data_IF_208876927260
#
_entry.id   IF_208876927260
#
_cell.length_a   1.000
_cell.length_b   1.000
_cell.length_c   1.000
_cell.angle_alpha   90.00
_cell.angle_beta   90.00
_cell.angle_gamma   90.00
#
_symmetry.space_group_name_H-M   'P 1'
#
loop_
_entity.id
_entity.type
_entity.pdbx_description
1 polymer ?
#
# COMPACT_ATOMS: atom_id res chain seq x y z
N UNK A 1 -19.55 -29.59 7.04
CA UNK A 1 -18.19 -28.66 7.45
C UNK A 1 -18.32 -27.29 7.40
N UNK A 2 -17.94 -26.37 8.47
CA UNK A 2 -17.70 -24.99 8.42
C UNK A 2 -17.28 -24.36 7.47
N UNK A 3 -17.73 -23.65 6.77
CA UNK A 3 -16.95 -22.35 5.39
C UNK A 3 -16.43 -21.61 6.19
N UNK A 4 -15.20 -22.05 6.17
CA UNK A 4 -14.26 -20.80 6.63
C UNK A 4 -14.61 -19.63 6.07
N UNK A 5 -15.13 -18.73 7.05
CA UNK A 5 -15.39 -17.11 6.50
C UNK A 5 -14.44 -16.99 5.59
N UNK A 6 -15.48 -16.54 4.57
CA UNK A 6 -14.64 -15.42 3.23
C UNK A 6 -14.84 -14.08 3.81
N UNK A 7 -13.85 -13.78 4.43
CA UNK A 7 -13.10 -12.43 5.01
C UNK A 7 -13.16 -11.70 4.08
N UNK A 8 -12.46 -12.03 2.60
CA UNK A 8 -12.76 -11.01 1.37
C UNK A 8 -13.51 -10.24 1.20
N UNK A 9 -14.75 -10.98 0.79
CA UNK A 9 -16.21 -10.89 1.01
C UNK A 9 -16.73 -9.57 2.00
N UNK A 10 -15.96 -10.21 3.61
CA UNK A 10 -16.22 -9.40 4.42
C UNK A 10 -15.92 -7.69 4.45
N UNK A 11 -14.47 -8.17 4.11
CA UNK A 11 -13.83 -6.77 4.11
C UNK A 11 -13.54 -5.88 2.74
N UNK A 12 -14.40 -6.29 1.67
CA UNK A 12 -14.90 -5.35 0.73
C UNK A 12 -15.94 -4.90 0.79
N UNK A 13 -16.70 -5.15 2.02
CA UNK A 13 -17.85 -3.75 1.91
C UNK A 13 -17.68 -2.91 3.43
N UNK A 14 -16.59 -2.74 3.70
CA UNK A 14 -16.12 -2.07 5.26
C UNK A 14 -15.35 -0.59 4.02
N UNK A 15 -15.81 0.69 4.50
CA UNK A 15 -15.27 1.72 4.67
C UNK A 15 -14.38 1.91 5.68
N UNK A 16 -12.92 1.74 4.95
CA UNK A 16 -11.12 1.87 5.83
C UNK A 16 -11.15 1.86 7.00
N UNK A 17 -11.95 3.14 7.60
CA UNK A 17 -12.20 3.54 9.05
C UNK A 17 -12.21 2.42 9.71
N UNK A 18 -13.73 1.61 8.94
CA UNK A 18 -14.70 1.08 9.90
C UNK A 18 -13.40 -0.62 10.12
N UNK A 19 -12.70 -0.81 9.56
CA UNK A 19 -11.96 -1.56 9.43
C UNK A 19 -10.55 -1.43 10.52
N UNK A 20 -9.78 -0.56 10.29
CA UNK A 20 -9.22 -0.13 11.41
C UNK A 20 -9.47 -0.09 13.20
N UNK A 21 -10.66 0.47 13.11
CA UNK A 21 -11.51 0.49 14.33
C UNK A 21 -12.21 -0.38 14.81
N UNK A 22 -12.34 -1.72 13.98
CA UNK A 22 -12.87 -3.45 14.38
C UNK A 22 -11.26 -4.15 14.59
N UNK A 23 -10.30 -3.73 14.16
CA UNK A 23 -9.35 -4.56 14.45
C UNK A 23 -7.98 -3.89 14.91
N UNK A 24 -8.20 -3.78 16.09
CA UNK A 24 -6.97 -2.84 17.27
C UNK A 24 -5.55 -3.24 17.01
N UNK A 25 -5.28 -4.64 16.88
CA UNK A 25 -4.35 -4.94 16.40
C UNK A 25 -3.61 -4.67 14.91
N UNK A 26 -4.00 -4.23 14.04
CA UNK A 26 -4.25 -3.50 12.69
C UNK A 26 -4.06 -2.01 13.04
N UNK A 27 -4.35 -1.28 13.74
CA UNK A 27 -4.86 -0.10 14.27
C UNK A 27 -3.27 0.89 13.82
N UNK A 28 -2.07 0.14 14.30
CA UNK A 28 -0.91 0.55 14.06
C UNK A 28 -0.01 0.33 12.62
N UNK A 29 -1.02 -0.37 11.90
CA UNK A 29 -0.44 -0.45 10.88
C UNK A 29 -0.83 0.79 9.83
N UNK A 30 0.28 1.03 9.13
CA UNK A 30 0.18 2.11 8.04
C UNK A 30 -1.13 1.50 6.86
N UNK A 31 -2.14 2.59 6.56
CA UNK A 31 -2.91 2.18 5.28
C UNK A 31 -2.47 1.62 4.07
N UNK A 32 -3.36 0.68 3.58
CA UNK A 32 -2.24 -0.28 2.27
C UNK A 32 -2.67 0.94 1.23
N UNK A 33 -2.22 0.92 -0.26
CA UNK A 33 -2.03 1.06 -1.47
C UNK A 33 -3.25 1.51 -1.99
N UNK A 34 -3.88 2.53 -2.35
CA UNK A 34 -5.16 2.34 -2.85
C UNK A 34 -5.47 3.62 -3.81
N UNK A 35 -5.92 3.36 -5.19
CA UNK A 35 -6.34 4.15 -5.59
C UNK A 35 -7.50 5.11 -5.11
N UNK A 36 -8.03 6.16 -5.60
CA UNK A 36 -9.07 7.20 -5.83
C UNK A 36 -10.00 6.29 -6.84
N UNK A 37 -11.53 6.62 -6.20
CA UNK A 37 -12.20 6.05 -7.41
C UNK A 37 -12.56 6.16 -8.93
N UNK A 38 -11.53 7.12 -9.20
CA UNK A 38 -11.37 7.49 -10.85
C UNK A 38 -10.08 7.19 -11.25
N UNK A 39 -9.27 6.41 -10.47
CA UNK A 39 -7.89 6.11 -10.72
C UNK A 39 -7.20 7.32 -11.59
N UNK A 40 -7.23 8.30 -10.89
CA UNK A 40 -6.41 9.52 -11.01
C UNK A 40 -5.55 9.54 -9.87
N UNK A 41 -5.46 10.09 -8.65
CA UNK A 41 -4.75 9.54 -7.70
C UNK A 41 -4.52 8.05 -6.91
N UNK A 42 -3.32 8.39 -6.69
CA UNK A 42 -2.60 6.49 -5.68
C UNK A 42 -2.54 7.31 -4.44
N UNK A 43 -3.06 6.75 -3.25
CA UNK A 43 -2.60 6.65 -1.80
C UNK A 43 -1.39 5.61 -1.72
N UNK A 44 -0.07 5.91 -1.50
CA UNK A 44 1.03 5.02 -1.62
C UNK A 44 1.32 4.74 0.46
N UNK A 45 1.13 3.22 0.72
CA UNK A 45 0.80 3.24 1.77
C UNK A 45 2.67 2.76 2.93
N UNK A 46 3.14 2.43 1.69
CA UNK A 46 4.08 2.85 2.41
C UNK A 46 5.05 4.17 2.83
N UNK A 47 4.79 5.13 2.06
CA UNK A 47 4.78 6.59 2.63
C UNK A 47 3.94 7.47 3.13
N UNK A 48 2.55 6.97 3.70
CA UNK A 48 1.86 7.34 3.72
C UNK A 48 1.22 8.47 3.14
N UNK A 49 1.23 8.59 2.07
CA UNK A 49 1.29 10.17 1.10
C UNK A 49 0.51 10.06 -0.43
N UNK A 50 -0.35 10.63 -0.60
CA UNK A 50 -1.66 10.58 -1.98
C UNK A 50 -0.56 11.31 -2.91
N UNK A 51 -0.27 10.85 -4.17
CA UNK A 51 0.20 10.82 -5.31
C UNK A 51 -0.50 10.92 -6.93
N UNK A 52 -1.04 11.90 -7.34
CA UNK A 52 -1.51 12.19 -8.91
C UNK A 52 -0.87 10.81 -9.60
N UNK A 53 -1.39 10.66 -10.64
CA UNK A 53 -1.29 9.00 -11.39
C UNK A 53 -0.32 9.89 -12.39
N UNK A 54 -0.62 11.01 -12.85
CA UNK A 54 -0.44 11.78 -14.03
C UNK A 54 0.87 12.67 -14.07
N UNK A 55 1.29 12.67 -12.97
CA UNK A 55 2.40 13.21 -12.65
C UNK A 55 3.45 12.37 -12.11
N UNK A 56 4.47 12.38 -13.50
CA UNK A 56 5.71 11.02 -13.72
C UNK A 56 6.56 11.38 -12.99
N UNK A 57 6.97 12.69 -12.98
CA UNK A 57 8.23 13.18 -12.13
C UNK A 57 8.23 13.17 -10.09
N UNK A 58 7.03 13.18 -10.14
CA UNK A 58 6.61 12.73 -9.04
C UNK A 58 6.77 11.44 -8.66
N UNK A 59 5.80 10.20 -9.48
CA UNK A 59 6.06 9.37 -9.21
C UNK A 59 7.49 8.19 -9.52
N UNK A 60 8.69 9.26 -10.32
CA UNK A 60 9.54 8.65 -9.99
C UNK A 60 10.39 8.87 -9.01
N UNK A 61 9.90 10.01 -8.59
CA UNK A 61 10.88 10.21 -7.02
C UNK A 61 10.07 9.67 -5.99
N UNK A 62 9.50 9.25 -5.95
CA UNK A 62 8.42 8.11 -4.94
C UNK A 62 8.82 6.57 -4.80
N UNK A 63 9.33 6.49 -6.41
CA UNK A 63 9.51 4.81 -6.58
C UNK A 63 11.28 4.58 -6.01
N UNK A 64 12.15 6.10 -6.34
CA UNK A 64 13.84 6.13 -5.58
C UNK A 64 13.77 6.22 -4.19
N UNK A 65 12.42 7.11 -3.46
CA UNK A 65 12.31 7.00 -2.66
C UNK A 65 11.83 5.54 -1.75
N UNK A 66 11.13 5.09 -2.17
CA UNK A 66 10.96 3.76 -1.69
C UNK A 66 12.02 2.57 -2.05
N UNK A 67 12.98 2.56 -3.01
CA UNK A 67 14.15 1.77 -3.32
C UNK A 67 15.19 1.99 -2.24
N UNK A 68 15.11 3.59 -1.79
CA UNK A 68 16.18 3.67 -0.79
C UNK A 68 15.77 3.44 0.65
N UNK A 69 14.52 3.35 1.34
CA UNK A 69 13.93 2.75 2.04
C UNK A 69 14.17 1.09 2.18
N UNK A 70 13.63 0.20 0.85
CA UNK A 70 13.76 -1.08 1.06
C UNK A 70 15.12 -1.47 1.26
N UNK A 71 16.00 -1.00 0.06
CA UNK A 71 17.72 -1.81 0.36
C UNK A 71 18.40 -0.93 1.60
N UNK A 72 17.66 0.14 2.34
CA UNK A 72 18.42 0.08 4.05
C UNK A 72 17.64 -0.73 4.99
N UNK A 73 16.63 -1.33 4.56
CA UNK A 73 16.48 -2.37 5.56
C UNK A 73 17.30 -3.55 5.63
N UNK A 74 17.62 -3.92 7.12
CA UNK A 74 18.70 -4.89 7.21
C UNK A 74 17.74 -5.86 7.90
N UNK A 75 18.54 -7.26 7.42
CA UNK A 75 17.50 -9.00 7.59
C UNK A 75 17.02 -8.94 8.48
N UNK A 76 17.23 -8.67 9.78
CA UNK A 76 17.05 -8.44 10.84
C UNK A 76 15.96 -7.83 11.13
N UNK A 77 14.76 -6.47 10.75
CA UNK A 77 13.76 -5.92 11.38
C UNK A 77 12.55 -6.61 11.18
N UNK A 78 12.08 -6.79 12.04
CA UNK A 78 10.72 -8.02 11.80
C UNK A 78 9.55 -7.53 11.30
N UNK A 79 9.54 -6.77 10.79
CA UNK A 79 8.36 -5.56 10.65
C UNK A 79 7.90 -6.02 8.89
N UNK A 80 7.86 -7.43 8.64
CA UNK A 80 7.34 -8.40 7.43
C UNK A 80 6.30 -7.60 6.79
N UNK A 81 5.49 -6.54 7.31
CA UNK A 81 4.12 -6.24 6.85
C UNK A 81 4.89 -5.01 5.75
N UNK A 82 5.62 -3.86 6.36
CA UNK A 82 6.44 -2.87 6.11
C UNK A 82 7.13 -3.23 4.52
N UNK A 83 7.61 -4.59 5.07
CA UNK A 83 8.52 -4.62 4.23
C UNK A 83 7.71 -5.07 2.98
N UNK A 84 6.68 -5.71 2.63
CA UNK A 84 6.28 -6.22 2.08
C UNK A 84 5.06 -4.76 1.02
N UNK A 85 4.80 -4.34 2.50
CA UNK A 85 4.13 -2.51 1.21
C UNK A 85 5.18 -1.96 0.70
N UNK A 86 6.07 -1.95 1.01
CA UNK A 86 7.34 -1.18 0.44
C UNK A 86 7.59 -1.88 -0.87
N UNK A 87 7.96 -3.40 -0.73
CA UNK A 87 7.76 -3.80 -2.26
C UNK A 87 6.57 -3.83 -3.26
N UNK A 88 5.59 -4.22 -2.57
CA UNK A 88 3.99 -3.76 -3.41
C UNK A 88 3.86 -2.62 -3.82
N UNK A 89 4.50 -1.38 -3.31
CA UNK A 89 4.33 0.22 -4.08
C UNK A 89 5.38 -0.32 -4.68
N UNK A 90 6.66 -0.46 -5.01
CA UNK A 90 7.98 -0.64 -5.43
C UNK A 90 7.17 -1.25 -7.29
N UNK A 91 6.54 -2.39 -7.20
CA UNK A 91 6.43 -2.73 -8.33
C UNK A 91 5.13 -2.28 -8.99
N UNK A 92 4.18 -1.60 -8.13
CA UNK A 92 3.01 -1.02 -8.69
C UNK A 92 3.67 0.32 -9.44
N UNK A 93 4.09 0.95 -8.38
CA UNK A 93 5.10 2.31 -9.37
C UNK A 93 5.92 2.34 -10.24
N UNK A 94 6.67 1.05 -10.79
CA UNK A 94 6.78 0.41 -11.72
C UNK A 94 5.86 0.26 -13.13
N UNK A 95 5.14 -0.35 -12.57
CA UNK A 95 4.17 -0.78 -13.71
C UNK A 95 3.40 0.59 -14.25
N UNK A 96 2.94 1.24 -13.30
CA UNK A 96 2.39 2.53 -13.94
C UNK A 96 3.25 3.95 -14.57
N UNK A 97 4.69 3.15 -13.94
CA UNK A 97 5.39 4.31 -14.88
C UNK A 97 5.81 3.76 -16.36
N UNK A 98 5.97 2.12 -16.82
CA UNK A 98 6.10 1.62 -17.66
C UNK A 98 5.27 1.86 -18.99
N UNK A 99 3.67 1.88 -18.13
CA UNK A 99 2.38 1.74 -19.06
C UNK A 99 2.01 3.48 -19.84
N UNK A 100 3.52 4.47 -19.75
CA UNK A 100 2.83 5.44 -19.65
C UNK A 100 4.69 6.17 -20.71
#
# INVERSE_FOLDING_TARGET
MSEQPDWDKYFNKLKFQEYKERSPFLSSRSYPTVYNEDRTWLYLGSLEVGVEIKNLAILKHFLDQIEKNYKSWSLNDERFYRQSLLKSDMELLKDIIADR
#
